data_IF_183306360638
#
_entry.id   IF_183306360638
#
_cell.length_a   1.000
_cell.length_b   1.000
_cell.length_c   1.000
_cell.angle_alpha   90.00
_cell.angle_beta   90.00
_cell.angle_gamma   90.00
#
_symmetry.space_group_name_H-M   'P 1'
#
loop_
_entity.id
_entity.type
_entity.pdbx_description
1 polymer ?
2 non-polymer ?
3 non-polymer ?
4 water ?
#
# COMPACT_ATOMS: atom_id res chain seq x y z
N UNK A 2 8.22 -26.42 -13.42
CA UNK A 2 9.61 -26.78 -13.69
C UNK A 2 10.50 -25.62 -14.13
N UNK A 3 10.02 -24.39 -13.96
CA UNK A 3 10.83 -23.22 -14.28
C UNK A 3 11.88 -23.02 -13.19
N UNK A 4 13.11 -22.75 -13.61
CA UNK A 4 14.18 -22.59 -12.63
C UNK A 4 14.02 -21.28 -11.86
N UNK A 5 14.60 -21.25 -10.67
CA UNK A 5 14.60 -19.98 -9.94
C UNK A 5 15.42 -18.94 -10.70
N UNK A 6 16.50 -19.36 -11.36
CA UNK A 6 17.29 -18.39 -12.13
C UNK A 6 16.40 -17.73 -13.17
N UNK A 7 15.53 -18.49 -13.83
CA UNK A 7 14.65 -17.91 -14.84
C UNK A 7 13.58 -16.98 -14.25
N UNK A 8 12.97 -17.36 -13.13
CA UNK A 8 12.01 -16.46 -12.50
C UNK A 8 12.70 -15.17 -12.12
N UNK A 9 13.91 -15.28 -11.54
CA UNK A 9 14.62 -14.07 -11.09
C UNK A 9 14.99 -13.18 -12.27
N UNK A 10 15.38 -13.79 -13.39
CA UNK A 10 15.74 -13.02 -14.57
C UNK A 10 14.51 -12.34 -15.16
N UNK A 11 13.39 -13.07 -15.21
CA UNK A 11 12.17 -12.49 -15.78
C UNK A 11 11.69 -11.32 -14.95
N UNK A 12 11.60 -11.50 -13.62
CA UNK A 12 11.08 -10.39 -12.81
C UNK A 12 12.03 -9.20 -12.85
N UNK A 13 13.33 -9.45 -12.77
CA UNK A 13 14.27 -8.33 -12.94
C UNK A 13 14.03 -7.58 -14.25
N UNK A 14 13.75 -8.31 -15.34
CA UNK A 14 13.56 -7.65 -16.63
C UNK A 14 12.32 -6.77 -16.64
N UNK A 15 11.29 -7.09 -15.83
CA UNK A 15 10.12 -6.21 -15.80
C UNK A 15 10.47 -4.83 -15.28
N UNK A 16 11.33 -4.77 -14.25
CA UNK A 16 11.80 -3.49 -13.73
C UNK A 16 12.77 -2.82 -14.70
N UNK A 17 13.68 -3.60 -15.30
CA UNK A 17 14.64 -3.01 -16.23
C UNK A 17 13.91 -2.36 -17.38
N UNK A 18 12.92 -3.05 -17.94
CA UNK A 18 12.24 -2.54 -19.15
C UNK A 18 11.39 -1.32 -18.83
N UNK A 19 10.91 -1.20 -17.59
CA UNK A 19 10.24 0.01 -17.14
C UNK A 19 11.20 1.16 -16.86
N UNK A 20 12.49 0.96 -17.05
CA UNK A 20 13.51 1.98 -16.86
C UNK A 20 13.49 2.54 -15.45
N UNK A 21 13.30 1.66 -14.48
CA UNK A 21 13.33 2.15 -13.11
C UNK A 21 14.16 1.18 -12.28
N UNK A 22 14.25 1.44 -11.02
CA UNK A 22 14.88 0.53 -10.04
C UNK A 22 13.91 0.11 -8.89
N UNK A 23 13.79 -1.18 -8.68
CA UNK A 23 12.79 -1.58 -7.70
C UNK A 23 12.94 -3.02 -7.26
N UNK A 24 12.09 -3.38 -6.31
CA UNK A 24 12.07 -4.73 -5.76
C UNK A 24 10.61 -5.12 -5.59
N UNK A 25 10.34 -6.41 -5.61
CA UNK A 25 9.06 -6.90 -5.13
C UNK A 25 9.36 -8.03 -4.15
N UNK A 26 8.77 -7.94 -2.95
CA UNK A 26 8.93 -8.96 -1.90
C UNK A 26 7.65 -9.77 -1.88
N UNK A 27 7.79 -11.09 -1.83
CA UNK A 27 6.65 -12.01 -1.76
C UNK A 27 6.80 -12.75 -0.47
N UNK A 28 5.69 -13.05 0.20
CA UNK A 28 5.78 -13.81 1.43
C UNK A 28 4.86 -15.00 1.31
N UNK A 29 5.39 -16.19 1.61
CA UNK A 29 4.59 -17.41 1.57
C UNK A 29 4.77 -18.07 2.92
N UNK A 30 3.69 -18.10 3.69
CA UNK A 30 3.81 -18.50 5.08
C UNK A 30 4.72 -17.50 5.76
N UNK A 31 5.80 -18.00 6.37
CA UNK A 31 6.75 -17.14 7.05
C UNK A 31 7.93 -16.78 6.17
N UNK A 32 8.02 -17.28 4.93
CA UNK A 32 9.25 -17.14 4.13
C UNK A 32 9.14 -15.99 3.15
N UNK A 33 10.11 -15.09 3.22
CA UNK A 33 10.19 -13.97 2.29
C UNK A 33 11.01 -14.35 1.06
N UNK A 34 10.61 -13.85 -0.09
CA UNK A 34 11.38 -13.95 -1.31
C UNK A 34 11.50 -12.56 -1.92
N UNK A 35 12.67 -12.21 -2.41
CA UNK A 35 12.90 -10.88 -2.93
C UNK A 35 13.31 -10.96 -4.40
N UNK A 36 12.59 -10.25 -5.25
CA UNK A 36 12.89 -10.23 -6.67
C UNK A 36 12.96 -8.78 -7.17
N UNK A 37 13.47 -8.60 -8.41
CA UNK A 37 13.51 -7.29 -9.02
C UNK A 37 14.91 -6.94 -9.46
N UNK A 38 15.13 -5.65 -9.76
CA UNK A 38 16.43 -5.25 -10.28
C UNK A 38 17.22 -4.38 -9.31
N UNK A 39 16.77 -4.22 -8.04
CA UNK A 39 17.55 -3.43 -7.08
C UNK A 39 17.25 -4.02 -5.70
N UNK A 40 17.78 -5.23 -5.45
CA UNK A 40 17.35 -6.03 -4.30
C UNK A 40 17.67 -5.34 -2.97
N UNK A 41 18.72 -4.51 -2.93
CA UNK A 41 19.08 -3.84 -1.70
C UNK A 41 18.01 -2.88 -1.21
N UNK A 42 17.05 -2.50 -2.06
CA UNK A 42 15.95 -1.68 -1.54
C UNK A 42 15.12 -2.38 -0.49
N UNK A 43 15.20 -3.72 -0.39
CA UNK A 43 14.28 -4.47 0.48
C UNK A 43 14.28 -3.99 1.92
N UNK A 44 15.46 -3.63 2.49
CA UNK A 44 15.57 -3.21 3.88
C UNK A 44 15.88 -1.73 4.02
N UNK A 45 15.63 -0.93 2.97
CA UNK A 45 15.76 0.52 3.06
C UNK A 45 14.42 1.17 3.37
N UNK A 46 14.48 2.29 4.07
CA UNK A 46 13.31 3.06 4.50
C UNK A 46 12.88 4.08 3.46
N UNK A 47 11.56 4.14 3.19
CA UNK A 47 10.98 5.14 2.29
C UNK A 47 9.69 5.65 2.93
N UNK A 48 9.25 6.84 2.54
CA UNK A 48 7.94 7.24 3.07
C UNK A 48 6.88 6.25 2.59
N UNK A 49 5.84 5.98 3.37
CA UNK A 49 4.82 5.03 2.90
C UNK A 49 3.89 5.63 1.86
N UNK A 50 3.84 6.96 1.78
CA UNK A 50 2.92 7.60 0.86
C UNK A 50 1.52 7.05 1.06
N UNK A 51 0.73 6.89 0.00
CA UNK A 51 -0.68 6.53 0.20
C UNK A 51 -0.87 5.09 0.67
N UNK A 52 0.19 4.26 0.75
CA UNK A 52 -0.02 2.97 1.42
C UNK A 52 -0.46 3.19 2.87
N UNK A 53 -0.12 4.33 3.47
CA UNK A 53 -0.56 4.61 4.84
C UNK A 53 -2.10 4.70 4.94
N UNK A 54 -2.80 4.92 3.81
CA UNK A 54 -4.28 5.02 3.92
C UNK A 54 -4.83 3.73 4.52
N UNK A 55 -4.15 2.59 4.35
CA UNK A 55 -4.71 1.34 4.93
C UNK A 55 -4.73 1.48 6.45
N UNK A 56 -3.64 1.99 7.03
CA UNK A 56 -3.60 2.13 8.48
C UNK A 56 -4.44 3.33 8.97
N UNK A 57 -4.43 4.44 8.21
CA UNK A 57 -5.28 5.58 8.57
C UNK A 57 -6.73 5.12 8.69
N UNK A 58 -7.20 4.33 7.73
CA UNK A 58 -8.59 3.84 7.76
C UNK A 58 -8.84 2.95 8.96
N UNK A 59 -7.93 2.01 9.22
CA UNK A 59 -8.10 1.17 10.40
C UNK A 59 -8.19 2.01 11.68
N UNK A 60 -7.28 2.97 11.84
CA UNK A 60 -7.28 3.84 13.03
C UNK A 60 -8.58 4.63 13.10
N UNK A 61 -9.00 5.21 11.98
CA UNK A 61 -10.19 6.07 12.06
C UNK A 61 -11.44 5.27 12.36
N UNK A 62 -11.57 4.08 11.76
CA UNK A 62 -12.76 3.28 12.02
C UNK A 62 -12.75 2.73 13.44
N UNK A 63 -11.60 2.20 13.86
CA UNK A 63 -11.53 1.63 15.21
C UNK A 63 -11.90 2.65 16.27
N UNK A 64 -11.49 3.89 16.07
CA UNK A 64 -11.70 4.96 17.02
C UNK A 64 -12.96 5.81 16.73
N UNK A 65 -13.86 5.31 15.87
CA UNK A 65 -15.17 5.96 15.66
C UNK A 65 -15.05 7.36 15.10
N UNK A 66 -14.01 7.60 14.29
CA UNK A 66 -13.86 8.89 13.65
C UNK A 66 -14.57 8.95 12.32
N UNK A 67 -15.06 7.82 11.83
CA UNK A 67 -15.81 7.69 10.59
C UNK A 67 -16.53 6.35 10.62
N UNK A 68 -17.50 6.19 9.71
CA UNK A 68 -18.11 4.90 9.42
C UNK A 68 -17.85 4.57 7.96
N UNK A 69 -18.11 3.33 7.57
CA UNK A 69 -17.83 2.94 6.19
C UNK A 69 -18.84 3.51 5.21
N UNK A 70 -20.02 3.97 5.69
CA UNK A 70 -20.94 4.53 4.70
C UNK A 70 -20.92 6.04 4.71
N UNK A 71 -20.17 6.65 5.63
CA UNK A 71 -20.16 8.10 5.72
C UNK A 71 -19.63 8.71 4.42
N UNK A 72 -20.32 9.73 3.94
CA UNK A 72 -19.92 10.40 2.71
C UNK A 72 -19.17 11.66 3.11
N UNK A 73 -17.89 11.72 2.75
CA UNK A 73 -17.04 12.88 2.96
C UNK A 73 -17.32 13.84 1.80
N UNK A 74 -17.93 14.99 2.11
CA UNK A 74 -18.33 15.88 1.03
C UNK A 74 -17.15 16.69 0.51
N UNK A 75 -17.06 16.83 -0.81
CA UNK A 75 -16.09 17.73 -1.41
C UNK A 75 -16.46 19.17 -1.02
N UNK A 76 -15.44 19.94 -0.57
CA UNK A 76 -15.71 21.29 -0.09
C UNK A 76 -15.79 22.30 -1.21
N UNK A 77 -15.72 21.84 -2.45
CA UNK A 77 -15.87 22.71 -3.59
C UNK A 77 -14.62 23.43 -4.04
N UNK A 78 -13.49 23.22 -3.37
CA UNK A 78 -12.23 23.82 -3.81
C UNK A 78 -11.52 22.95 -4.85
N UNK A 79 -10.73 23.61 -5.69
CA UNK A 79 -10.04 22.87 -6.73
C UNK A 79 -9.08 21.87 -6.10
N UNK A 80 -9.02 20.69 -6.67
CA UNK A 80 -8.10 19.68 -6.18
C UNK A 80 -7.05 19.39 -7.23
N UNK A 81 -6.00 18.74 -6.79
CA UNK A 81 -4.90 18.44 -7.69
C UNK A 81 -5.38 17.61 -8.87
N UNK A 82 -6.31 16.69 -8.65
CA UNK A 82 -6.91 15.81 -9.63
C UNK A 82 -8.40 16.03 -9.72
N UNK A 83 -8.95 16.22 -10.92
CA UNK A 83 -10.40 16.40 -11.07
C UNK A 83 -11.23 15.30 -10.47
N UNK A 84 -10.73 14.06 -10.49
CA UNK A 84 -11.49 12.93 -9.95
C UNK A 84 -11.71 13.04 -8.43
N UNK A 85 -10.96 13.88 -7.75
CA UNK A 85 -11.17 14.06 -6.32
C UNK A 85 -12.22 15.12 -6.00
N UNK A 86 -12.77 15.80 -7.02
CA UNK A 86 -13.74 16.87 -6.81
C UNK A 86 -15.15 16.28 -6.73
N UNK A 87 -15.32 15.39 -5.77
CA UNK A 87 -16.60 14.73 -5.57
C UNK A 87 -16.64 14.18 -4.15
N UNK A 88 -17.85 13.80 -3.75
CA UNK A 88 -18.16 13.29 -2.42
C UNK A 88 -17.88 11.79 -2.41
N UNK A 89 -17.25 11.30 -1.34
CA UNK A 89 -16.69 9.94 -1.35
C UNK A 89 -16.80 9.30 0.02
N UNK A 90 -17.01 7.98 0.06
CA UNK A 90 -16.81 7.20 1.28
C UNK A 90 -15.31 6.91 1.41
N UNK A 91 -14.93 6.38 2.58
CA UNK A 91 -13.53 5.96 2.77
C UNK A 91 -13.10 4.96 1.71
N UNK A 92 -13.99 4.03 1.34
CA UNK A 92 -13.61 3.02 0.35
C UNK A 92 -13.41 3.62 -1.03
N UNK A 93 -14.29 4.55 -1.41
CA UNK A 93 -14.10 5.23 -2.70
C UNK A 93 -12.82 6.05 -2.69
N UNK A 94 -12.54 6.72 -1.57
CA UNK A 94 -11.32 7.48 -1.45
C UNK A 94 -10.08 6.57 -1.46
N UNK A 95 -10.20 5.36 -0.92
CA UNK A 95 -9.09 4.41 -1.00
C UNK A 95 -8.76 4.11 -2.46
N UNK A 96 -9.80 3.85 -3.25
CA UNK A 96 -9.60 3.47 -4.66
C UNK A 96 -9.07 4.62 -5.49
N UNK A 97 -9.46 5.84 -5.17
CA UNK A 97 -8.96 7.00 -5.90
C UNK A 97 -7.70 7.59 -5.27
N UNK A 98 -7.20 7.01 -4.19
CA UNK A 98 -6.12 7.59 -3.40
C UNK A 98 -6.36 9.06 -3.08
N UNK A 99 -7.58 9.38 -2.65
CA UNK A 99 -8.00 10.76 -2.42
C UNK A 99 -7.43 11.30 -1.10
N UNK A 100 -6.22 11.84 -1.22
CA UNK A 100 -5.52 12.37 -0.06
C UNK A 100 -6.40 13.34 0.74
N UNK A 101 -7.21 14.23 0.15
CA UNK A 101 -7.98 15.16 1.02
C UNK A 101 -8.90 14.48 1.99
N UNK A 102 -9.50 13.37 1.58
CA UNK A 102 -10.40 12.66 2.48
C UNK A 102 -9.63 12.08 3.63
N UNK A 103 -8.47 11.48 3.34
CA UNK A 103 -7.68 10.89 4.41
C UNK A 103 -6.97 11.94 5.26
N UNK A 104 -6.74 13.14 4.74
CA UNK A 104 -6.27 14.23 5.58
C UNK A 104 -7.36 14.65 6.57
N UNK A 105 -8.62 14.70 6.10
CA UNK A 105 -9.72 14.98 7.01
C UNK A 105 -9.81 13.91 8.08
N UNK A 106 -9.70 12.63 7.69
CA UNK A 106 -9.77 11.58 8.70
C UNK A 106 -8.62 11.73 9.70
N UNK A 107 -7.40 12.01 9.22
CA UNK A 107 -6.27 12.18 10.13
C UNK A 107 -6.49 13.35 11.10
N UNK A 108 -7.08 14.46 10.61
CA UNK A 108 -7.38 15.59 11.50
C UNK A 108 -8.44 15.20 12.54
N UNK A 109 -9.41 14.36 12.17
CA UNK A 109 -10.39 13.93 13.16
C UNK A 109 -9.73 13.12 14.25
N UNK A 110 -8.84 12.20 13.84
CA UNK A 110 -8.11 11.40 14.83
C UNK A 110 -7.25 12.30 15.72
N UNK A 111 -6.54 13.26 15.13
CA UNK A 111 -5.72 14.20 15.86
C UNK A 111 -4.34 13.62 16.16
N UNK A 112 -3.40 14.53 16.37
CA UNK A 112 -1.99 14.14 16.46
C UNK A 112 -1.74 13.18 17.61
N UNK A 113 -2.26 13.49 18.81
CA UNK A 113 -1.94 12.65 19.97
C UNK A 113 -2.37 11.21 19.76
N UNK A 114 -3.62 11.01 19.36
CA UNK A 114 -4.13 9.67 19.16
C UNK A 114 -3.46 9.01 17.97
N UNK A 115 -3.23 9.78 16.88
CA UNK A 115 -2.55 9.19 15.73
C UNK A 115 -1.19 8.63 16.14
N UNK A 116 -0.42 9.43 16.89
CA UNK A 116 0.91 8.97 17.25
C UNK A 116 0.81 7.76 18.17
N UNK A 117 -0.12 7.78 19.12
CA UNK A 117 -0.28 6.60 19.99
C UNK A 117 -0.63 5.36 19.18
N UNK A 118 -1.53 5.50 18.20
CA UNK A 118 -1.98 4.35 17.44
C UNK A 118 -0.90 3.84 16.49
N UNK A 119 -0.14 4.75 15.87
CA UNK A 119 0.93 4.32 14.96
C UNK A 119 2.01 3.60 15.76
N UNK A 120 2.29 4.10 16.97
CA UNK A 120 3.22 3.41 17.86
C UNK A 120 2.67 2.07 18.33
N UNK A 121 1.37 2.01 18.66
CA UNK A 121 0.76 0.76 19.12
C UNK A 121 0.84 -0.33 18.05
N UNK A 122 0.66 0.05 16.77
CA UNK A 122 0.76 -0.91 15.69
C UNK A 122 2.21 -1.18 15.33
N UNK A 123 3.13 -0.34 15.75
CA UNK A 123 4.56 -0.50 15.42
C UNK A 123 4.79 -0.47 13.90
N UNK A 124 4.24 0.54 13.25
CA UNK A 124 4.32 0.68 11.80
C UNK A 124 5.57 1.44 11.40
N UNK A 125 6.46 0.78 10.64
CA UNK A 125 7.66 1.44 10.13
C UNK A 125 8.51 1.95 11.27
N UNK A 126 9.07 3.15 11.09
CA UNK A 126 9.85 3.78 12.15
C UNK A 126 8.98 4.38 13.25
N UNK A 127 7.66 4.31 13.11
CA UNK A 127 6.67 4.72 14.10
C UNK A 127 6.63 6.24 14.37
N UNK A 128 7.41 7.07 13.67
CA UNK A 128 7.51 8.49 14.00
C UNK A 128 6.60 9.33 13.09
N UNK A 129 5.61 10.03 13.68
CA UNK A 129 4.76 10.89 12.86
C UNK A 129 5.07 12.37 12.99
N UNK A 130 5.96 12.78 13.92
CA UNK A 130 6.33 14.18 13.97
C UNK A 130 5.18 15.02 14.50
N UNK A 131 5.10 16.26 14.02
CA UNK A 131 4.21 17.27 14.57
C UNK A 131 3.05 17.65 13.66
N UNK A 132 2.98 17.14 12.43
CA UNK A 132 2.00 17.60 11.43
C UNK A 132 1.09 16.40 11.13
N UNK A 133 -0.12 16.39 11.70
CA UNK A 133 -0.99 15.24 11.60
C UNK A 133 -1.48 14.99 10.18
N UNK A 134 -1.40 15.97 9.29
CA UNK A 134 -2.00 15.86 7.97
C UNK A 134 -1.04 15.59 6.81
N UNK A 135 0.28 15.37 7.05
CA UNK A 135 1.13 15.03 5.91
C UNK A 135 2.31 14.11 6.25
N UNK A 136 2.31 13.52 7.44
CA UNK A 136 3.51 12.82 7.93
C UNK A 136 3.80 11.56 7.13
N UNK A 137 2.82 11.06 6.37
CA UNK A 137 3.03 9.86 5.56
C UNK A 137 3.49 10.19 4.15
N UNK A 138 3.51 11.48 3.78
CA UNK A 138 3.82 11.95 2.45
C UNK A 138 5.24 12.52 2.34
N UNK A 139 5.69 13.24 3.37
CA UNK A 139 6.96 13.96 3.29
C UNK A 139 7.88 13.61 4.44
N UNK A 140 7.57 12.54 5.18
CA UNK A 140 8.28 12.24 6.39
C UNK A 140 7.60 12.93 7.56
N UNK A 141 7.99 12.60 8.79
CA UNK A 141 9.15 11.75 9.12
C UNK A 141 8.84 10.26 9.12
N UNK A 142 7.60 9.85 8.91
CA UNK A 142 7.29 8.43 8.93
C UNK A 142 7.92 7.73 7.75
N UNK A 143 8.60 6.60 8.01
CA UNK A 143 9.21 5.80 6.95
C UNK A 143 9.04 4.33 7.28
N UNK A 144 9.17 3.51 6.22
CA UNK A 144 8.96 2.07 6.34
C UNK A 144 9.74 1.37 5.23
N UNK A 145 10.19 0.12 5.52
CA UNK A 145 10.89 -0.63 4.46
C UNK A 145 9.92 -1.55 3.71
N UNK A 146 10.33 -2.03 2.53
CA UNK A 146 9.52 -3.00 1.82
C UNK A 146 9.28 -4.27 2.64
N UNK A 147 10.28 -4.74 3.41
CA UNK A 147 10.06 -5.91 4.25
C UNK A 147 8.96 -5.60 5.27
N UNK A 148 9.02 -4.40 5.87
CA UNK A 148 7.98 -4.02 6.84
C UNK A 148 6.61 -3.91 6.18
N UNK A 149 6.55 -3.40 4.95
CA UNK A 149 5.25 -3.28 4.27
C UNK A 149 4.68 -4.66 3.94
N UNK A 150 5.52 -5.61 3.46
CA UNK A 150 4.93 -6.91 3.18
C UNK A 150 4.49 -7.60 4.48
N UNK A 151 5.21 -7.38 5.58
CA UNK A 151 4.78 -7.98 6.85
C UNK A 151 3.52 -7.32 7.36
N UNK A 152 3.33 -6.02 7.12
CA UNK A 152 2.07 -5.38 7.49
C UNK A 152 0.92 -5.98 6.68
N UNK A 153 1.13 -6.13 5.36
CA UNK A 153 0.13 -6.77 4.49
C UNK A 153 -0.20 -8.17 4.99
N UNK A 154 0.83 -8.93 5.38
CA UNK A 154 0.63 -10.28 5.93
C UNK A 154 -0.26 -10.22 7.16
N UNK A 155 0.03 -9.29 8.08
CA UNK A 155 -0.79 -9.15 9.30
C UNK A 155 -2.23 -8.81 8.94
N UNK A 156 -2.45 -7.81 8.07
CA UNK A 156 -3.82 -7.44 7.75
C UNK A 156 -4.54 -8.58 7.07
N UNK A 157 -3.86 -9.25 6.12
CA UNK A 157 -4.52 -10.33 5.40
C UNK A 157 -5.01 -11.42 6.36
N UNK A 158 -4.28 -11.65 7.46
CA UNK A 158 -4.62 -12.70 8.41
C UNK A 158 -5.33 -12.18 9.65
N UNK A 159 -5.83 -10.93 9.60
CA UNK A 159 -6.51 -10.33 10.74
C UNK A 159 -5.66 -10.31 12.01
N UNK A 160 -4.35 -10.14 11.87
CA UNK A 160 -3.45 -10.15 13.01
C UNK A 160 -3.12 -8.79 13.57
N UNK A 161 -3.53 -7.69 12.90
CA UNK A 161 -3.26 -6.38 13.47
C UNK A 161 -4.10 -6.16 14.73
N UNK A 162 -3.66 -5.29 15.62
CA UNK A 162 -4.37 -5.09 16.90
C UNK A 162 -5.57 -4.15 16.76
N UNK A 163 -6.54 -4.58 15.97
CA UNK A 163 -7.81 -3.89 15.79
C UNK A 163 -8.88 -4.96 15.83
N UNK A 164 -10.13 -4.56 16.05
CA UNK A 164 -11.21 -5.53 15.97
C UNK A 164 -11.19 -6.24 14.62
N UNK A 165 -11.63 -7.49 14.62
CA UNK A 165 -11.79 -8.25 13.39
C UNK A 165 -12.67 -7.49 12.40
N UNK A 166 -13.77 -6.92 12.88
CA UNK A 166 -14.69 -6.21 11.99
C UNK A 166 -14.01 -5.01 11.34
N UNK A 167 -13.17 -4.29 12.10
CA UNK A 167 -12.45 -3.16 11.55
C UNK A 167 -11.53 -3.63 10.42
N UNK A 168 -10.81 -4.73 10.67
CA UNK A 168 -9.90 -5.20 9.62
C UNK A 168 -10.66 -5.70 8.39
N UNK A 169 -11.80 -6.36 8.60
CA UNK A 169 -12.58 -6.82 7.46
C UNK A 169 -13.12 -5.64 6.65
N UNK A 170 -13.56 -4.58 7.34
CA UNK A 170 -14.09 -3.44 6.59
C UNK A 170 -13.01 -2.77 5.76
N UNK A 171 -11.79 -2.65 6.28
CA UNK A 171 -10.73 -2.04 5.46
C UNK A 171 -10.32 -2.97 4.32
N UNK A 172 -10.23 -4.29 4.59
CA UNK A 172 -9.87 -5.21 3.51
C UNK A 172 -10.86 -5.11 2.35
N UNK A 173 -12.15 -4.93 2.65
CA UNK A 173 -13.12 -4.79 1.58
C UNK A 173 -12.80 -3.60 0.68
N UNK A 174 -12.16 -2.54 1.22
CA UNK A 174 -11.85 -1.38 0.41
C UNK A 174 -10.68 -1.57 -0.52
N UNK A 175 -9.95 -2.67 -0.39
CA UNK A 175 -8.67 -2.85 -1.07
C UNK A 175 -8.75 -3.77 -2.27
N UNK A 176 -9.92 -4.29 -2.61
CA UNK A 176 -9.99 -5.22 -3.73
C UNK A 176 -9.75 -4.48 -5.04
N UNK A 177 -8.68 -4.79 -5.75
CA UNK A 177 -8.36 -4.04 -6.96
C UNK A 177 -8.43 -4.86 -8.24
N UNK A 178 -8.41 -6.20 -8.16
CA UNK A 178 -8.39 -6.97 -9.39
C UNK A 178 -8.83 -8.39 -9.10
N UNK A 179 -9.55 -8.99 -10.05
CA UNK A 179 -9.90 -10.41 -10.00
C UNK A 179 -9.39 -11.07 -11.27
N UNK A 180 -8.60 -12.13 -11.11
CA UNK A 180 -7.92 -12.82 -12.19
C UNK A 180 -8.24 -14.30 -12.03
N UNK A 181 -8.86 -14.91 -13.04
CA UNK A 181 -9.41 -16.26 -12.89
C UNK A 181 -10.21 -16.39 -11.60
N UNK A 182 -9.78 -17.23 -10.65
CA UNK A 182 -10.38 -17.28 -9.34
C UNK A 182 -9.59 -16.59 -8.25
N UNK A 183 -8.56 -15.83 -8.60
CA UNK A 183 -7.75 -15.13 -7.62
C UNK A 183 -8.29 -13.73 -7.40
N UNK A 184 -8.09 -13.20 -6.21
CA UNK A 184 -8.43 -11.81 -5.92
C UNK A 184 -7.18 -11.10 -5.43
N UNK A 185 -6.95 -9.89 -5.92
CA UNK A 185 -5.80 -9.10 -5.50
C UNK A 185 -6.31 -7.94 -4.67
N UNK A 186 -5.88 -7.88 -3.42
CA UNK A 186 -6.15 -6.77 -2.51
C UNK A 186 -4.86 -5.99 -2.38
N UNK A 187 -4.89 -4.68 -2.64
CA UNK A 187 -3.64 -3.94 -2.50
C UNK A 187 -3.94 -2.45 -2.45
N UNK A 188 -2.94 -1.69 -1.99
CA UNK A 188 -2.99 -0.22 -2.02
C UNK A 188 -1.71 0.29 -2.66
N UNK A 189 -1.87 1.20 -3.63
CA UNK A 189 -0.74 1.85 -4.28
C UNK A 189 -0.24 3.04 -3.44
N UNK A 190 0.99 3.46 -3.71
CA UNK A 190 1.49 4.70 -3.15
C UNK A 190 2.41 5.36 -4.15
N UNK A 191 2.44 6.68 -4.12
CA UNK A 191 3.36 7.43 -4.97
C UNK A 191 3.76 8.64 -4.15
N UNK A 192 4.99 8.67 -3.67
CA UNK A 192 5.43 9.80 -2.87
C UNK A 192 6.02 10.83 -3.81
N UNK A 193 5.20 11.77 -4.25
CA UNK A 193 5.68 12.76 -5.21
C UNK A 193 6.38 13.92 -4.53
N UNK A 194 6.24 14.04 -3.22
CA UNK A 194 6.79 15.12 -2.43
C UNK A 194 8.15 14.84 -1.82
N UNK A 195 8.79 13.72 -2.17
CA UNK A 195 10.15 13.42 -1.74
C UNK A 195 11.00 13.21 -2.98
N UNK A 196 12.31 13.33 -2.80
CA UNK A 196 13.26 13.16 -3.89
C UNK A 196 14.29 12.13 -3.47
N UNK A 197 14.47 11.06 -4.24
CA UNK A 197 13.70 10.65 -5.41
C UNK A 197 12.29 10.22 -5.01
N UNK A 198 11.40 10.13 -5.98
CA UNK A 198 10.03 9.75 -5.67
C UNK A 198 9.95 8.25 -5.50
N UNK A 199 9.04 7.81 -4.63
CA UNK A 199 8.89 6.39 -4.34
C UNK A 199 7.53 5.92 -4.85
N UNK A 200 7.49 4.72 -5.40
CA UNK A 200 6.25 4.08 -5.80
C UNK A 200 6.08 2.77 -5.06
N UNK A 201 4.84 2.46 -4.68
CA UNK A 201 4.55 1.24 -3.93
C UNK A 201 3.30 0.58 -4.51
N UNK A 202 3.24 -0.74 -4.36
CA UNK A 202 1.95 -1.44 -4.42
C UNK A 202 2.05 -2.59 -3.42
N UNK A 203 1.25 -2.52 -2.36
CA UNK A 203 1.40 -3.47 -1.26
C UNK A 203 0.06 -4.13 -1.00
N UNK A 204 0.07 -5.46 -0.85
CA UNK A 204 -1.20 -6.10 -0.61
C UNK A 204 -1.02 -7.61 -0.55
N UNK A 205 -2.01 -8.35 -1.03
CA UNK A 205 -1.90 -9.80 -1.05
C UNK A 205 -2.81 -10.36 -2.11
N UNK A 206 -2.48 -11.58 -2.55
CA UNK A 206 -3.34 -12.36 -3.44
C UNK A 206 -4.11 -13.33 -2.56
N UNK A 207 -5.43 -13.38 -2.73
CA UNK A 207 -6.22 -14.45 -2.11
C UNK A 207 -6.55 -15.44 -3.21
N UNK A 208 -5.98 -16.65 -3.12
CA UNK A 208 -6.19 -17.64 -4.15
C UNK A 208 -7.53 -18.35 -3.94
N UNK A 209 -7.99 -19.03 -4.99
CA UNK A 209 -9.30 -19.67 -4.97
C UNK A 209 -9.42 -20.64 -3.80
N UNK A 210 -8.33 -21.35 -3.50
CA UNK A 210 -8.29 -22.30 -2.39
C UNK A 210 -8.22 -21.64 -1.02
N UNK A 211 -8.07 -20.32 -0.94
CA UNK A 211 -8.05 -19.63 0.33
C UNK A 211 -6.67 -19.21 0.82
N UNK A 212 -5.59 -19.70 0.21
CA UNK A 212 -4.26 -19.26 0.64
C UNK A 212 -4.11 -17.78 0.33
N UNK A 213 -3.41 -17.06 1.20
CA UNK A 213 -3.13 -15.64 0.99
C UNK A 213 -1.62 -15.44 0.86
N UNK A 214 -1.22 -14.75 -0.19
CA UNK A 214 0.19 -14.52 -0.52
C UNK A 214 0.44 -13.01 -0.53
N UNK A 215 0.99 -12.45 0.55
CA UNK A 215 1.29 -11.01 0.59
C UNK A 215 2.45 -10.63 -0.32
N UNK A 216 2.44 -9.37 -0.74
CA UNK A 216 3.54 -8.87 -1.55
C UNK A 216 3.70 -7.38 -1.29
N UNK A 217 4.89 -6.85 -1.61
CA UNK A 217 5.10 -5.41 -1.60
C UNK A 217 6.07 -5.09 -2.72
N UNK A 218 5.62 -4.28 -3.68
CA UNK A 218 6.45 -3.73 -4.73
C UNK A 218 6.88 -2.34 -4.32
N UNK A 219 8.17 -2.03 -4.51
CA UNK A 219 8.71 -0.71 -4.20
C UNK A 219 9.65 -0.34 -5.32
N UNK A 220 9.46 0.85 -5.91
CA UNK A 220 10.35 1.26 -7.00
C UNK A 220 10.53 2.77 -6.97
N UNK A 221 11.46 3.24 -7.78
CA UNK A 221 11.65 4.67 -7.95
C UNK A 221 10.74 5.13 -9.08
N UNK A 222 9.88 6.11 -8.80
CA UNK A 222 9.05 6.71 -9.85
C UNK A 222 9.83 7.87 -10.45
N UNK A 223 9.77 7.99 -11.75
CA UNK A 223 10.58 8.95 -12.49
C UNK A 223 9.65 9.86 -13.26
N UNK A 224 10.22 10.93 -13.80
CA UNK A 224 9.43 11.94 -14.51
C UNK A 224 8.75 11.31 -15.71
N UNK A 225 7.45 11.54 -15.81
CA UNK A 225 6.68 11.06 -16.94
C UNK A 225 6.30 9.60 -16.90
N UNK A 226 6.54 8.91 -15.79
CA UNK A 226 6.14 7.51 -15.70
C UNK A 226 4.65 7.46 -15.41
N UNK A 227 4.01 6.38 -15.81
CA UNK A 227 2.61 6.15 -15.50
C UNK A 227 2.48 5.38 -14.18
N UNK A 228 1.52 5.78 -13.36
CA UNK A 228 1.27 5.03 -12.12
C UNK A 228 0.96 3.57 -12.39
N UNK A 229 0.36 3.26 -13.54
CA UNK A 229 -0.02 1.89 -13.82
C UNK A 229 1.18 0.95 -13.93
N UNK A 230 2.40 1.47 -14.05
CA UNK A 230 3.57 0.58 -14.11
C UNK A 230 3.69 -0.23 -12.82
N UNK A 231 3.25 0.34 -11.69
CA UNK A 231 3.32 -0.40 -10.44
C UNK A 231 2.45 -1.64 -10.52
N UNK A 232 1.20 -1.46 -11.00
CA UNK A 232 0.31 -2.59 -11.16
C UNK A 232 0.82 -3.56 -12.22
N UNK A 233 1.32 -3.05 -13.35
CA UNK A 233 1.75 -3.92 -14.44
C UNK A 233 2.93 -4.81 -14.03
N UNK A 234 3.94 -4.21 -13.39
CA UNK A 234 5.07 -5.03 -12.94
C UNK A 234 4.61 -6.04 -11.91
N UNK A 235 3.74 -5.62 -10.99
CA UNK A 235 3.27 -6.53 -9.94
C UNK A 235 2.53 -7.72 -10.55
N UNK A 236 1.58 -7.44 -11.45
CA UNK A 236 0.78 -8.57 -11.96
C UNK A 236 1.65 -9.49 -12.82
N UNK A 237 2.58 -8.92 -13.58
CA UNK A 237 3.46 -9.77 -14.39
C UNK A 237 4.33 -10.63 -13.49
N UNK A 238 4.80 -10.07 -12.38
CA UNK A 238 5.63 -10.83 -11.43
C UNK A 238 4.83 -11.96 -10.78
N UNK A 239 3.63 -11.65 -10.25
CA UNK A 239 2.79 -12.66 -9.65
C UNK A 239 2.43 -13.75 -10.64
N UNK A 240 2.18 -13.37 -11.90
CA UNK A 240 1.86 -14.40 -12.89
C UNK A 240 3.09 -15.25 -13.20
N UNK A 241 4.26 -14.64 -13.34
CA UNK A 241 5.46 -15.42 -13.64
C UNK A 241 5.72 -16.47 -12.56
N UNK A 242 5.44 -16.13 -11.30
CA UNK A 242 5.65 -17.07 -10.18
C UNK A 242 4.50 -18.04 -10.02
N UNK A 243 3.45 -17.92 -10.84
CA UNK A 243 2.30 -18.81 -10.72
C UNK A 243 1.40 -18.51 -9.55
N UNK A 244 1.51 -17.31 -8.97
CA UNK A 244 0.68 -16.97 -7.82
C UNK A 244 -0.71 -16.54 -8.29
N UNK A 245 -0.80 -15.94 -9.48
CA UNK A 245 -2.06 -15.73 -10.16
C UNK A 245 -1.97 -16.36 -11.55
X LIG B 1 -1.37 15.19 -3.99
X LIG B 1 -2.62 17.14 -3.01
X LIG B 1 -0.42 17.40 -4.27
X LIG B 1 -0.68 8.58 -2.68
X LIG B 1 0.65 16.85 -4.97
X LIG B 1 0.71 15.46 -5.18
X LIG B 1 -0.30 14.62 -4.69
X LIG B 1 -0.23 13.09 -4.91
X LIG B 1 -1.11 10.16 -2.76
X LIG B 1 -2.23 10.43 -3.81
X LIG B 1 -1.72 10.13 -5.25
X LIG B 1 -1.43 16.57 -3.78
X LIG B 1 0.22 10.57 -3.34
X LIG B 1 0.66 8.23 -2.57
X LIG B 1 -1.22 7.80 -3.68
X LIG B 1 0.20 12.98 -2.26
X LIG B 1 2.05 12.60 -3.49
X LIG B 1 -3.29 18.11 -3.44
X LIG B 1 -2.94 16.60 -1.91
X LIG B 1 0.61 12.27 -3.48
X LIG B 1 -2.16 14.56 -3.61
X LIG B 1 -0.48 18.48 -4.12
X LIG B 1 1.44 17.48 -5.36
X LIG B 1 1.54 15.04 -5.73
X LIG B 1 -1.24 12.69 -5.01
X LIG B 1 0.33 12.88 -5.82
X LIG B 1 -2.52 11.48 -3.76
X LIG B 1 -3.09 9.80 -3.60
X LIG B 1 -0.70 10.49 -5.36
X LIG B 1 -2.36 10.62 -5.98
X LIG B 1 -1.75 9.06 -5.42
X LIG B 1 0.87 9.87 -3.66
X LIG B 1 1.12 8.87 -2.05
X LIG B 1 -2.17 7.78 -3.63
X LIG C 1 14.15 -1.93 12.78
X LIG C 1 14.42 -0.59 12.24
X LIG C 1 14.80 -1.90 14.08
X LIG C 1 12.73 -2.09 13.08
X LIG C 1 14.63 -2.98 11.81
X LIG D 1 14.61 -15.29 -3.62
X LIG D 1 15.95 -15.15 -4.16
X LIG D 1 14.50 -14.43 -2.46
X LIG D 1 13.72 -14.98 -4.70
X LIG D 1 14.40 -16.71 -3.28
X LIG E 1 21.33 -16.23 -20.13
X LIG E 1 22.62 -15.67 -20.55
X LIG E 1 20.54 -15.21 -19.41
X LIG E 1 21.60 -17.35 -19.24
X LIG E 1 20.62 -16.71 -21.31
X LIG F 1 -1.03 -20.21 3.92
X LIG F 1 0.41 -19.94 3.78
X LIG F 1 -1.51 -19.62 5.16
X LIG F 1 -1.77 -19.61 2.82
X LIG F 1 -1.24 -21.66 3.91
X LIG G 1 -12.50 -4.42 -8.77
X LIG G 1 -11.49 -3.36 -8.69
X LIG G 1 -13.02 -4.70 -7.43
X LIG G 1 -13.58 -3.96 -9.64
X LIG G 1 -11.91 -5.64 -9.32
X LIG H 1 -3.44 -20.47 -8.61
X LIG H 1 -2.34 -21.38 -8.32
X LIG H 1 -3.68 -19.63 -7.44
X LIG H 1 -4.66 -21.22 -8.90
X LIG H 1 -3.08 -19.62 -9.76
X LIG I 1 -4.77 16.63 19.46
X LIG I 1 -3.51 15.87 19.47
X LIG I 1 -4.95 17.05 20.89
X LIG I 1 -5.94 15.73 19.20
X LIG I 1 -4.79 17.80 18.55
#
# INVERSE_FOLDING_TARGET
>A
MHISSQQHEKAIKSYFDEAQTQGVIIIKEGKNLSTYGNALARANKEYVPASTFKMLNALIGLENHKATTNEIFKWDGKKRTYPMWEKDMTLGEAMALSAVPVYQELARRTGLELMQKEVKRVNFGNTNIGTQVDNFWLVGPLKITPVQEVNFADDLAHNRLPFKLETQEEVKKMLLIKEVNGSKIYAKSGWGMGVTPQVGWLTGWVEQANGKKIPFSLNLEMKEGMSGSIRNEITYKSLENLGII
>B hetero
1 OZ9 C15 C17 C20 B08 C01 C02 C03 C04 C07 C11 C12 C16 N06 O09 O10 O13 O14 O18 O19 S05 H151 H201 H011 H021 H041 H042 H111 H112 H121 H123 H122 H061 H091 H101
>C hetero
1 SO4 S O1 O2 O3 O4
>D hetero
1 SO4 S O1 O2 O3 O4
>E hetero
1 SO4 S O1 O2 O3 O4
>F hetero
1 SO4 S O1 O2 O3 O4
>G hetero
1 SO4 S O1 O2 O3 O4
>H hetero
1 SO4 S O1 O2 O3 O4
>I hetero
1 SO4 S O1 O2 O3 O4
#
